data_IF_784399030640
#
_entry.id   IF_784399030640
#
_cell.length_a   1.000
_cell.length_b   1.000
_cell.length_c   1.000
_cell.angle_alpha   90.00
_cell.angle_beta   90.00
_cell.angle_gamma   90.00
#
_symmetry.space_group_name_H-M   'P 1'
#
loop_
_entity.id
_entity.type
_entity.pdbx_description
1 polymer ?
#
# COMPACT_ATOMS: atom_id res chain seq x y z
N UNK A 1 -47.00 36.20 14.31
CA UNK A 1 -46.90 35.11 13.24
C UNK A 1 -45.29 34.45 13.06
N UNK A 2 -44.53 34.24 14.28
CA UNK A 2 -43.14 33.98 13.38
C UNK A 2 -42.86 32.48 13.31
N UNK A 3 -42.42 32.42 11.79
CA UNK A 3 -42.51 31.26 11.17
C UNK A 3 -40.98 30.45 11.96
N UNK A 4 -41.59 29.15 12.60
CA UNK A 4 -40.93 28.11 12.86
C UNK A 4 -39.62 28.19 11.42
N UNK A 5 -38.50 28.66 12.16
CA UNK A 5 -37.24 28.03 11.16
C UNK A 5 -37.31 26.58 11.49
N UNK A 6 -36.94 25.62 10.54
CA UNK A 6 -37.14 24.58 10.49
C UNK A 6 -35.39 24.03 10.55
N UNK A 7 -34.59 23.75 12.27
CA UNK A 7 -33.73 23.03 12.41
C UNK A 7 -33.46 21.88 12.09
N UNK A 8 -32.54 21.96 10.71
CA UNK A 8 -32.36 20.96 10.62
C UNK A 8 -31.05 20.29 11.38
N UNK A 9 -31.23 19.39 12.58
CA UNK A 9 -30.35 18.77 13.03
C UNK A 9 -30.08 17.42 12.43
N UNK A 10 -28.50 17.08 12.18
CA UNK A 10 -27.83 16.16 11.83
C UNK A 10 -27.26 15.20 10.52
N UNK A 11 -26.51 16.39 9.79
CA UNK A 11 -25.73 16.19 9.06
C UNK A 11 -24.27 15.38 9.09
N UNK A 12 -23.48 15.60 10.39
CA UNK A 12 -22.77 15.62 10.86
C UNK A 12 -22.12 14.20 11.91
N UNK A 13 -22.76 13.28 12.21
CA UNK A 13 -22.38 11.90 12.44
C UNK A 13 -22.03 10.79 12.25
N UNK A 14 -22.38 10.51 11.09
CA UNK A 14 -22.04 9.42 10.44
C UNK A 14 -20.94 9.00 9.24
N UNK A 15 -20.33 10.31 9.48
CA UNK A 15 -19.47 10.94 7.59
C UNK A 15 -18.04 10.32 8.25
N UNK A 16 -17.92 10.85 9.81
CA UNK A 16 -16.17 9.93 9.87
C UNK A 16 -15.77 8.31 10.00
N UNK A 17 -16.74 7.38 9.93
CA UNK A 17 -16.81 6.16 10.45
C UNK A 17 -16.51 5.37 8.90
N UNK A 18 -16.86 5.94 7.65
CA UNK A 18 -16.87 5.27 6.35
C UNK A 18 -15.51 5.50 5.89
N UNK A 19 -14.59 6.93 6.04
CA UNK A 19 -13.50 7.74 5.58
C UNK A 19 -12.57 6.48 6.08
N UNK A 20 -12.71 6.12 7.80
CA UNK A 20 -11.44 5.84 8.18
C UNK A 20 -11.44 4.13 7.68
N UNK A 21 -12.51 3.70 7.56
CA UNK A 21 -12.83 2.22 7.54
C UNK A 21 -11.82 2.22 5.64
N UNK A 22 -12.03 3.36 4.57
CA UNK A 22 -11.49 3.08 3.61
C UNK A 22 -9.78 3.08 3.41
N UNK A 23 -9.58 4.29 4.11
CA UNK A 23 -7.81 4.36 4.96
C UNK A 23 -7.26 3.11 5.43
N UNK A 24 -7.81 2.41 6.28
CA UNK A 24 -7.54 0.96 7.10
C UNK A 24 -7.46 0.15 5.79
N UNK A 25 -7.96 -0.08 4.89
CA UNK A 25 -7.72 -1.33 4.19
C UNK A 25 -7.00 -1.00 2.78
N UNK A 26 -6.82 0.47 2.49
CA UNK A 26 -5.93 0.80 1.52
C UNK A 26 -4.18 0.63 2.42
N UNK A 27 -4.42 1.26 3.07
CA UNK A 27 -3.04 0.78 4.19
C UNK A 27 -2.71 -0.36 4.37
N UNK A 28 -3.72 -1.65 4.47
CA UNK A 28 -3.43 -2.86 4.80
C UNK A 28 -2.63 -3.23 3.75
N UNK A 29 -3.50 -3.30 2.32
CA UNK A 29 -3.11 -3.54 1.30
C UNK A 29 -1.57 -3.29 0.74
N UNK A 30 -1.15 -1.75 0.94
CA UNK A 30 0.16 -1.13 0.91
C UNK A 30 0.79 -1.76 1.96
N UNK A 31 0.76 -2.36 2.96
CA UNK A 31 1.43 -2.89 4.26
C UNK A 31 1.87 -4.75 3.67
N UNK A 32 0.82 -5.32 2.97
CA UNK A 32 0.90 -6.57 2.44
C UNK A 32 1.96 -6.71 0.78
N UNK A 33 1.48 -5.45 0.32
CA UNK A 33 2.70 -5.06 -0.85
C UNK A 33 3.84 -5.31 -0.46
N UNK A 34 4.37 -4.22 0.70
CA UNK A 34 5.62 -3.94 1.08
C UNK A 34 6.09 -5.58 1.47
N UNK A 35 5.69 -6.14 2.02
CA UNK A 35 5.95 -7.62 2.71
C UNK A 35 6.58 -8.43 1.90
N UNK A 36 5.41 -8.36 0.89
CA UNK A 36 5.73 -9.83 -0.30
C UNK A 36 6.84 -8.76 -1.01
N UNK A 37 6.67 -7.61 -1.30
CA UNK A 37 8.22 -6.99 -2.06
C UNK A 37 9.32 -6.86 -1.44
N UNK A 38 9.52 -7.53 -0.08
CA UNK A 38 10.42 -7.61 0.64
C UNK A 38 11.02 -9.39 0.88
N UNK A 39 10.41 -10.18 0.91
CA UNK A 39 10.35 -11.70 0.61
C UNK A 39 11.13 -11.14 -0.58
N UNK A 40 10.97 -10.93 -1.77
CA UNK A 40 11.12 -10.86 -3.33
C UNK A 40 12.67 -10.19 -3.52
N UNK A 41 12.76 -9.02 -2.63
CA UNK A 41 14.23 -8.45 -2.71
C UNK A 41 15.48 -9.26 -1.47
N UNK A 42 14.74 -9.24 -0.70
CA UNK A 42 15.52 -10.73 0.34
C UNK A 42 16.27 -11.67 -0.67
N UNK A 43 14.98 -12.37 -1.22
CA UNK A 43 15.43 -14.13 -1.99
C UNK A 43 16.54 -13.52 -3.06
N UNK A 44 16.63 -12.15 -3.77
CA UNK A 44 17.10 -11.74 -5.18
C UNK A 44 18.28 -11.29 -4.25
N UNK A 45 18.68 -10.81 -3.22
CA UNK A 45 19.64 -10.38 -2.48
C UNK A 45 20.36 -11.67 -1.97
N UNK A 46 20.27 -12.66 -1.58
CA UNK A 46 20.45 -13.79 -1.44
C UNK A 46 21.16 -14.45 -2.52
N UNK A 47 20.44 -14.85 -3.22
CA UNK A 47 20.82 -15.66 -4.73
C UNK A 47 21.83 -14.61 -5.31
N UNK A 48 21.89 -13.74 -5.34
CA UNK A 48 23.14 -12.64 -5.90
C UNK A 48 24.26 -12.90 -4.77
N UNK A 49 24.42 -12.90 -3.46
CA UNK A 49 25.58 -13.13 -2.78
C UNK A 49 25.96 -14.40 -3.01
N UNK A 50 24.94 -15.31 -3.10
CA UNK A 50 25.39 -17.15 -3.27
C UNK A 50 25.67 -17.12 -4.88
N UNK A 51 25.68 -16.16 -6.01
CA UNK A 51 25.98 -16.15 -7.06
C UNK A 51 27.45 -15.89 -6.83
N UNK A 52 28.42 -15.39 -5.43
CA UNK A 52 29.44 -14.90 -5.85
C UNK A 52 29.51 -13.12 -5.77
N UNK A 53 28.64 -12.51 -6.13
CA UNK A 53 28.44 -11.18 -6.30
C UNK A 53 29.32 -10.60 -4.63
N UNK A 54 29.63 -9.32 -4.95
CA UNK A 54 30.29 -8.71 -3.64
C UNK A 54 28.73 -8.09 -2.79
N UNK A 55 29.35 -8.01 -1.81
CA UNK A 55 27.85 -7.72 -0.71
C UNK A 55 26.93 -6.21 -1.26
N UNK A 56 27.63 -5.48 -1.83
CA UNK A 56 27.54 -3.77 -2.06
C UNK A 56 26.28 -4.21 -3.68
N UNK A 57 26.67 -5.36 -4.22
CA UNK A 57 26.00 -5.86 -5.86
C UNK A 57 25.23 -6.23 -5.29
N UNK A 58 24.54 -7.20 -4.37
CA UNK A 58 23.90 -7.98 -3.88
C UNK A 58 22.58 -7.33 -3.36
N UNK A 59 23.33 -6.09 -2.71
CA UNK A 59 22.33 -5.08 -2.36
C UNK A 59 21.40 -4.17 -3.32
N UNK A 60 22.46 -4.02 -4.42
CA UNK A 60 21.66 -2.93 -5.20
C UNK A 60 20.56 -4.13 -6.28
N UNK A 61 21.47 -5.44 -6.12
CA UNK A 61 20.27 -6.60 -6.77
C UNK A 61 18.37 -6.52 -6.08
N UNK A 62 19.15 -6.52 -4.59
CA UNK A 62 17.77 -6.77 -3.65
C UNK A 62 17.03 -5.13 -3.98
N UNK A 63 17.79 -4.13 -3.84
CA UNK A 63 17.16 -3.19 -4.60
C UNK A 63 16.58 -2.78 -5.16
N UNK A 64 16.74 -3.38 -6.65
CA UNK A 64 16.47 -3.23 -8.03
C UNK A 64 15.38 -4.68 -8.39
N UNK A 65 14.83 -4.92 -7.36
CA UNK A 65 14.37 -6.44 -7.27
C UNK A 65 13.17 -5.77 -6.30
N UNK A 66 13.60 -4.75 -5.38
CA UNK A 66 12.33 -4.45 -4.39
C UNK A 66 11.32 -3.70 -5.41
N UNK A 67 12.37 -2.53 -6.13
CA UNK A 67 11.91 -1.55 -6.40
C UNK A 67 10.43 -1.84 -7.48
N UNK A 68 10.95 -2.94 -8.65
CA UNK A 68 10.41 -3.79 -9.07
C UNK A 68 9.36 -4.44 -9.40
N UNK A 69 9.50 -5.27 -7.60
CA UNK A 69 8.07 -5.67 -7.40
C UNK A 69 7.41 -4.35 -6.89
N UNK A 70 7.14 -3.41 -5.64
CA UNK A 70 6.46 -2.83 -5.76
C UNK A 70 6.19 -2.21 -6.61
N UNK A 71 6.41 -1.36 -7.91
CA UNK A 71 6.21 -1.09 -9.15
C UNK A 71 5.15 -2.10 -9.92
N UNK A 72 5.35 -3.20 -10.13
CA UNK A 72 4.51 -4.68 -10.53
C UNK A 72 2.81 -4.61 -9.77
N UNK A 73 3.32 -4.67 -8.02
CA UNK A 73 2.44 -4.71 -7.54
C UNK A 73 1.51 -3.67 -7.62
N UNK A 74 1.88 -2.41 -7.21
CA UNK A 74 1.17 -1.24 -7.35
C UNK A 74 0.30 -0.83 -8.73
N UNK A 75 1.03 -1.56 -10.04
CA UNK A 75 0.54 -1.02 -11.30
C UNK A 75 -0.35 -2.29 -11.11
N UNK A 76 -1.10 -3.63 -10.88
CA UNK A 76 -2.11 -4.99 -10.58
C UNK A 76 -3.30 -4.24 -9.41
N UNK A 77 -2.58 -3.59 -8.68
CA UNK A 77 -3.21 -3.27 -7.54
C UNK A 77 -4.46 -1.98 -8.32
N UNK A 78 -3.32 -1.39 -8.82
CA UNK A 78 -4.66 -0.09 -9.88
C UNK A 78 -5.27 -0.39 -11.30
N UNK A 79 -4.91 -1.56 -11.62
CA UNK A 79 -4.93 -2.19 -13.06
C UNK A 79 -6.34 -3.37 -12.77
N UNK A 80 -5.95 -3.65 -11.72
CA UNK A 80 -7.24 -5.15 -11.28
C UNK A 80 -8.50 -4.19 -10.65
N UNK A 81 -8.73 -2.88 -10.74
CA UNK A 81 -9.96 -2.04 -10.19
C UNK A 81 -10.18 -2.66 -8.58
N UNK A 82 -9.38 -3.08 -7.62
CA UNK A 82 -9.60 -2.58 -6.30
C UNK A 82 -9.55 -1.98 -5.79
N UNK A 83 -10.68 -1.04 -6.27
CA UNK A 83 -11.12 0.29 -5.42
C UNK A 83 -11.87 0.07 -4.33
#
# INVERSE_FOLDING_TARGET
>A
MIDEVPQRPASNSATPMLLRRRGDVRRARILLILIVALFISGGAGMLAHAAGNNVPEAVLTAGGAFAGAVGVLLALVHYAGVE
#
